data_IF_062873673135
#
_entry.id   IF_062873673135
#
_cell.length_a   1.000
_cell.length_b   1.000
_cell.length_c   1.000
_cell.angle_alpha   90.00
_cell.angle_beta   90.00
_cell.angle_gamma   90.00
#
_symmetry.space_group_name_H-M   'P 1'
#
loop_
_entity.id
_entity.type
_entity.pdbx_description
1 polymer ?
#
# COMPACT_ATOMS: atom_id res chain seq x y z
N UNK A 1 -43.94 20.02 14.57
CA UNK A 1 -44.51 18.46 14.21
C UNK A 1 -43.50 17.97 13.46
N UNK A 2 -42.82 18.33 12.44
CA UNK A 2 -41.76 18.01 12.03
C UNK A 2 -40.56 17.55 12.54
N UNK A 3 -39.66 18.46 13.40
CA UNK A 3 -38.52 18.17 14.23
C UNK A 3 -38.99 17.19 15.51
N UNK A 4 -40.26 17.31 16.48
CA UNK A 4 -40.28 16.75 17.33
C UNK A 4 -40.28 15.27 17.19
N UNK A 5 -41.16 15.14 15.80
CA UNK A 5 -40.64 13.05 15.35
C UNK A 5 -39.08 12.41 14.93
N UNK A 6 -38.52 13.83 14.54
CA UNK A 6 -37.67 13.46 14.03
C UNK A 6 -36.39 13.15 15.04
N UNK A 7 -36.16 13.89 16.30
CA UNK A 7 -35.69 14.17 17.19
C UNK A 7 -36.01 12.67 17.97
N UNK A 8 -37.29 11.93 17.94
CA UNK A 8 -37.79 11.11 18.45
C UNK A 8 -37.15 9.76 17.69
N UNK A 9 -36.70 10.10 16.48
CA UNK A 9 -36.33 8.85 15.45
C UNK A 9 -35.02 8.60 15.65
N UNK A 10 -34.01 9.92 16.00
CA UNK A 10 -32.86 9.95 15.92
C UNK A 10 -32.38 9.18 17.21
N UNK A 11 -33.33 9.46 18.39
CA UNK A 11 -32.97 8.76 20.13
C UNK A 11 -33.65 7.78 20.12
N UNK A 12 -34.41 7.26 18.98
CA UNK A 12 -34.31 5.84 18.95
C UNK A 12 -33.36 4.70 18.22
N UNK A 13 -32.55 5.53 16.96
CA UNK A 13 -31.08 5.32 16.51
C UNK A 13 -30.23 5.30 17.53
N UNK A 14 -29.96 6.14 18.55
CA UNK A 14 -29.21 5.95 19.84
C UNK A 14 -28.84 4.87 20.43
N UNK A 15 -30.41 4.50 20.66
CA UNK A 15 -30.59 3.47 21.59
C UNK A 15 -30.25 2.27 20.78
N UNK A 16 -30.31 1.91 19.34
CA UNK A 16 -29.96 0.54 18.60
C UNK A 16 -28.77 1.47 17.48
N UNK A 17 -27.05 1.15 18.41
CA UNK A 17 -26.15 1.77 17.61
C UNK A 17 -25.56 0.60 16.05
N UNK A 18 -26.43 -0.81 16.41
CA UNK A 18 -26.15 -1.24 14.98
C UNK A 18 -27.45 -1.45 14.31
N UNK A 19 -28.35 -0.49 14.08
CA UNK A 19 -29.41 -0.18 13.09
C UNK A 19 -30.85 -0.59 13.71
N UNK A 20 -31.71 0.33 13.85
CA UNK A 20 -33.26 0.15 14.19
C UNK A 20 -33.77 -0.33 13.55
N UNK A 21 -34.76 -1.65 13.53
CA UNK A 21 -35.14 -2.34 12.58
C UNK A 21 -36.58 -1.63 12.13
N UNK A 22 -36.97 -1.69 10.79
CA UNK A 22 -38.31 -0.68 10.75
C UNK A 22 -39.87 -1.36 11.28
N UNK A 23 -39.65 -2.40 11.66
CA UNK A 23 -40.75 -3.52 13.00
C UNK A 23 -40.59 -2.12 14.27
N UNK A 24 -39.28 -1.86 14.47
CA UNK A 24 -39.29 -0.88 16.24
C UNK A 24 -39.92 0.44 15.69
N UNK A 25 -39.35 1.17 15.21
CA UNK A 25 -39.42 2.02 14.07
C UNK A 25 -41.56 2.34 13.69
N UNK A 26 -41.51 1.30 13.32
CA UNK A 26 -43.62 1.23 12.94
C UNK A 26 -44.29 0.90 14.18
N UNK A 27 -43.79 0.64 15.52
CA UNK A 27 -44.23 0.32 16.35
C UNK A 27 -44.84 1.91 17.25
N UNK A 28 -43.78 2.16 17.13
CA UNK A 28 -43.44 4.02 17.80
C UNK A 28 -44.14 5.06 17.17
N UNK A 29 -44.43 5.16 15.47
CA UNK A 29 -44.73 6.01 14.56
C UNK A 29 -45.67 5.43 13.72
N UNK A 30 -47.07 6.06 13.22
CA UNK A 30 -47.86 5.96 12.53
C UNK A 30 -47.25 5.63 10.62
N UNK A 31 -48.03 4.85 9.89
CA UNK A 31 -47.00 4.76 8.78
C UNK A 31 -46.79 5.75 8.21
N UNK A 32 -47.89 7.06 7.67
CA UNK A 32 -48.22 7.98 6.74
C UNK A 32 -47.03 8.72 7.23
N UNK A 33 -46.96 9.17 8.79
CA UNK A 33 -45.52 10.73 9.53
C UNK A 33 -44.65 9.99 9.04
N UNK A 34 -44.13 8.51 9.12
CA UNK A 34 -43.40 8.02 9.38
C UNK A 34 -42.76 7.84 7.48
N UNK A 35 -43.17 7.68 7.07
CA UNK A 35 -42.63 7.63 5.49
C UNK A 35 -41.99 9.15 5.62
N UNK A 36 -43.26 10.31 5.54
CA UNK A 36 -42.57 11.35 5.38
C UNK A 36 -41.24 12.10 6.01
N UNK A 37 -41.29 11.39 7.25
CA UNK A 37 -40.15 11.92 8.08
C UNK A 37 -38.55 11.51 7.52
N UNK A 38 -38.96 9.86 7.65
CA UNK A 38 -38.20 9.19 6.91
C UNK A 38 -37.55 9.82 5.68
N UNK A 39 -38.23 9.89 4.80
CA UNK A 39 -37.90 11.01 3.66
C UNK A 39 -37.12 11.97 3.61
N UNK A 40 -37.92 12.79 4.33
CA UNK A 40 -36.85 13.98 4.59
C UNK A 40 -35.32 14.35 5.71
N UNK A 41 -35.78 12.73 6.24
CA UNK A 41 -34.36 12.61 6.88
C UNK A 41 -33.29 12.12 6.00
N UNK A 42 -33.37 11.02 5.31
CA UNK A 42 -32.82 10.21 4.30
C UNK A 42 -32.37 11.43 3.33
N UNK A 43 -33.21 12.99 3.32
CA UNK A 43 -32.70 13.78 2.20
C UNK A 43 -31.57 14.77 2.45
N UNK A 44 -31.62 14.77 4.24
CA UNK A 44 -30.90 15.34 5.15
C UNK A 44 -29.99 14.43 5.21
N UNK A 45 -29.96 13.71 4.60
CA UNK A 45 -28.51 12.91 5.46
C UNK A 45 -28.65 12.44 6.57
N UNK A 46 -29.30 12.25 7.35
CA UNK A 46 -29.64 12.35 9.05
C UNK A 46 -29.22 10.77 9.23
N UNK A 47 -29.95 10.14 8.23
CA UNK A 47 -30.16 8.44 8.60
C UNK A 47 -29.68 7.34 7.38
N UNK A 48 -29.18 6.83 7.39
CA UNK A 48 -28.70 5.59 6.66
C UNK A 48 -29.24 4.42 6.49
N UNK A 49 -30.27 4.22 5.56
CA UNK A 49 -30.63 2.40 5.38
C UNK A 49 -29.99 1.64 5.21
N UNK A 50 -29.83 0.86 5.82
CA UNK A 50 -29.27 -0.47 6.04
C UNK A 50 -29.98 -1.89 5.74
N UNK A 51 -29.56 -2.78 4.35
CA UNK A 51 -30.74 -3.54 4.04
C UNK A 51 -30.21 -4.92 4.56
N UNK A 52 -31.00 -5.44 5.91
CA UNK A 52 -30.31 -6.89 6.08
C UNK A 52 -30.29 -7.87 4.96
N UNK A 53 -29.50 -8.44 5.46
CA UNK A 53 -28.63 -9.78 3.50
C UNK A 53 -29.95 -10.91 3.77
N UNK A 54 -30.07 -11.80 5.07
CA UNK A 54 -30.74 -12.34 5.06
C UNK A 54 -31.98 -12.65 5.19
N UNK A 55 -33.21 -11.43 5.61
CA UNK A 55 -34.58 -11.59 5.61
C UNK A 55 -34.92 -10.13 4.70
N UNK A 56 -34.06 -9.30 4.10
CA UNK A 56 -34.19 -8.35 3.25
C UNK A 56 -35.06 -7.22 3.73
N UNK A 57 -34.99 -7.44 4.44
CA UNK A 57 -35.60 -6.49 6.06
C UNK A 57 -34.69 -4.66 6.31
N UNK A 58 -35.36 -3.53 6.26
CA UNK A 58 -34.59 -2.31 6.55
C UNK A 58 -34.58 -1.96 7.46
N UNK A 59 -33.10 -1.54 8.40
CA UNK A 59 -32.87 -0.83 9.43
C UNK A 59 -32.38 0.72 9.02
N UNK A 60 -32.29 1.52 10.10
CA UNK A 60 -31.94 2.87 10.14
C UNK A 60 -30.69 3.07 10.86
N UNK A 61 -30.06 3.74 10.87
CA UNK A 61 -29.15 3.95 11.67
C UNK A 61 -28.54 5.64 11.18
N UNK A 62 -28.84 6.23 12.74
CA UNK A 62 -28.38 7.70 12.50
C UNK A 62 -27.10 7.95 12.00
N UNK A 63 -26.79 8.54 11.32
CA UNK A 63 -25.33 9.41 10.23
C UNK A 63 -25.06 10.26 11.55
N UNK A 64 -23.64 10.23 11.70
CA UNK A 64 -23.34 11.16 12.89
C UNK A 64 -23.39 12.36 12.22
N UNK A 65 -23.21 14.15 12.98
CA UNK A 65 -23.69 15.28 12.54
C UNK A 65 -22.34 15.70 11.33
N UNK A 66 -21.42 14.76 11.73
CA UNK A 66 -19.73 15.12 10.91
C UNK A 66 -20.27 14.56 9.67
N UNK A 67 -20.89 13.64 9.28
CA UNK A 67 -20.58 12.55 8.42
C UNK A 67 -22.06 13.24 7.03
N UNK A 68 -23.16 13.82 8.25
CA UNK A 68 -24.70 14.29 7.69
C UNK A 68 -23.96 15.66 6.90
N UNK A 69 -23.38 16.94 7.87
CA UNK A 69 -22.64 17.96 7.49
C UNK A 69 -21.52 17.59 6.40
N UNK A 70 -20.30 16.70 6.30
CA UNK A 70 -19.64 16.13 4.87
C UNK A 70 -20.52 15.72 3.93
N UNK A 71 -21.59 15.05 3.86
CA UNK A 71 -22.29 14.97 2.55
C UNK A 71 -23.29 15.84 2.34
N UNK A 72 -23.34 16.96 3.04
CA UNK A 72 -24.40 18.52 2.83
C UNK A 72 -24.36 18.60 0.98
N UNK A 73 -25.01 18.83 0.27
CA UNK A 73 -25.02 19.20 -0.95
C UNK A 73 -24.59 18.49 -2.09
N UNK A 74 -24.68 17.08 -1.88
CA UNK A 74 -24.00 15.76 -2.37
C UNK A 74 -25.51 16.03 -3.40
N UNK A 75 -25.09 15.47 -4.40
CA UNK A 75 -26.11 14.65 -5.51
C UNK A 75 -26.43 13.50 -5.60
N UNK A 76 -27.40 12.72 -5.93
CA UNK A 76 -27.71 11.25 -5.74
C UNK A 76 -26.74 10.47 -6.25
N UNK A 77 -26.33 11.10 -7.49
CA UNK A 77 -24.62 10.72 -7.96
C UNK A 77 -23.54 10.70 -6.93
N UNK A 78 -23.04 12.24 -6.62
CA UNK A 78 -22.02 11.75 -5.95
C UNK A 78 -22.19 11.15 -5.03
N UNK A 79 -22.99 10.77 -4.02
CA UNK A 79 -23.40 10.01 -2.72
C UNK A 79 -22.96 8.24 -3.23
N UNK A 80 -23.35 8.53 -4.48
CA UNK A 80 -23.36 6.59 -5.35
C UNK A 80 -21.89 6.85 -5.35
N UNK A 81 -21.24 7.44 -6.19
CA UNK A 81 -19.62 7.08 -6.19
C UNK A 81 -19.05 7.16 -5.26
N UNK A 82 -19.16 7.88 -3.80
CA UNK A 82 -18.76 7.88 -2.56
C UNK A 82 -18.94 6.63 -2.18
N UNK A 83 -20.22 5.99 -2.30
CA UNK A 83 -20.34 4.92 -1.37
C UNK A 83 -19.35 3.37 -1.87
N UNK A 84 -19.37 3.53 -3.53
CA UNK A 84 -18.25 2.77 -3.64
C UNK A 84 -17.21 2.81 -3.51
N UNK A 85 -16.88 4.11 -3.61
CA UNK A 85 -15.36 4.36 -2.99
C UNK A 85 -15.14 3.87 -1.31
N UNK A 86 -16.06 3.95 -0.74
CA UNK A 86 -15.93 3.60 0.64
C UNK A 86 -15.69 2.32 0.55
N UNK A 87 -16.93 0.96 0.12
CA UNK A 87 -16.60 -0.04 -0.05
C UNK A 87 -15.40 -0.71 -0.99
N UNK A 88 -14.50 -0.18 -1.17
CA UNK A 88 -13.15 -0.28 -2.14
C UNK A 88 -11.71 -0.39 -1.07
N UNK A 89 -12.08 0.55 0.67
CA UNK A 89 -11.25 0.19 1.26
C UNK A 89 -10.19 1.21 1.05
N UNK A 90 -9.09 0.29 1.65
CA UNK A 90 -7.77 0.39 1.30
C UNK A 90 -6.97 0.22 -0.07
N UNK A 91 -7.24 -0.41 -0.54
CA UNK A 91 -7.02 -0.99 -1.99
C UNK A 91 -7.34 0.22 -3.28
N UNK A 92 -8.20 0.97 -2.29
CA UNK A 92 -9.32 1.91 -3.00
C UNK A 92 -9.87 1.53 -4.86
N UNK A 93 -10.33 2.60 -5.50
CA UNK A 93 -11.54 2.13 -6.44
C UNK A 93 -10.66 2.98 -8.00
N UNK A 94 -10.18 2.33 -9.25
CA UNK A 94 -10.01 3.02 -10.26
C UNK A 94 -11.33 3.68 -10.68
N UNK A 95 -10.77 4.73 -11.52
CA UNK A 95 -12.22 5.16 -12.09
C UNK A 95 -12.96 4.24 -13.69
N UNK A 96 -12.49 3.20 -14.06
CA UNK A 96 -12.86 2.24 -15.02
C UNK A 96 -13.93 1.16 -14.20
N UNK A 97 -13.12 1.17 -12.94
CA UNK A 97 -14.14 0.10 -12.29
C UNK A 97 -15.00 1.04 -11.80
N UNK A 98 -14.60 2.30 -11.29
CA UNK A 98 -16.18 3.00 -11.02
C UNK A 98 -17.13 3.38 -12.16
N UNK A 99 -16.71 3.62 -13.35
CA UNK A 99 -17.48 3.62 -14.37
C UNK A 99 -18.31 2.22 -14.84
N UNK A 100 -17.76 1.05 -14.61
CA UNK A 100 -18.34 0.06 -14.91
C UNK A 100 -19.63 -0.52 -13.48
N UNK A 101 -19.43 0.00 -12.57
CA UNK A 101 -20.03 -0.22 -11.51
C UNK A 101 -21.31 0.69 -10.90
N UNK A 102 -21.26 2.04 -11.35
CA UNK A 102 -22.29 3.65 -11.80
C UNK A 102 -22.76 3.67 -12.48
N UNK A 103 -22.40 2.99 -14.15
CA UNK A 103 -23.00 3.00 -15.27
C UNK A 103 -22.82 4.72 -15.65
N UNK A 104 -22.22 5.62 -15.18
CA UNK A 104 -21.96 6.94 -15.08
C UNK A 104 -20.98 7.33 -16.09
N UNK A 105 -21.05 8.39 -17.01
CA UNK A 105 -20.01 8.72 -18.37
C UNK A 105 -18.71 9.48 -17.39
N UNK A 106 -17.67 9.21 -18.04
CA UNK A 106 -16.35 9.37 -17.77
C UNK A 106 -15.94 10.72 -17.40
N UNK A 107 -16.53 11.71 -17.99
CA UNK A 107 -16.90 12.87 -17.84
C UNK A 107 -17.69 13.15 -16.31
N UNK A 108 -18.81 12.87 -16.37
CA UNK A 108 -19.51 13.09 -15.34
C UNK A 108 -18.37 12.33 -13.94
N UNK A 109 -18.01 11.48 -13.48
CA UNK A 109 -16.89 10.98 -12.70
C UNK A 109 -16.28 11.95 -12.58
N UNK A 110 -15.35 12.29 -13.34
CA UNK A 110 -14.41 13.23 -12.61
C UNK A 110 -14.80 14.71 -12.29
N UNK A 111 -15.84 14.81 -13.12
CA UNK A 111 -16.39 16.26 -12.04
C UNK A 111 -16.87 15.88 -10.48
N UNK A 112 -17.53 15.05 -10.33
CA UNK A 112 -17.94 13.81 -9.01
C UNK A 112 -16.52 14.09 -8.32
N UNK A 113 -15.31 13.17 -8.49
CA UNK A 113 -14.07 12.83 -7.68
C UNK A 113 -13.44 14.55 -7.74
N UNK A 114 -13.57 15.57 -8.72
CA UNK A 114 -12.80 17.02 -8.45
C UNK A 114 -13.47 17.44 -7.11
N UNK A 115 -14.84 17.15 -7.30
CA UNK A 115 -16.27 17.70 -6.23
C UNK A 115 -15.47 17.38 -4.84
N UNK A 116 -15.64 15.80 -4.58
CA UNK A 116 -14.82 15.10 -3.66
C UNK A 116 -13.78 15.29 -2.75
N UNK A 117 -12.49 15.65 -3.97
CA UNK A 117 -11.33 15.53 -3.20
C UNK A 117 -11.17 17.40 -2.87
N UNK A 118 -11.81 18.15 -3.78
CA UNK A 118 -12.36 19.52 -2.80
C UNK A 118 -12.64 19.93 -1.94
N UNK A 119 -13.59 18.53 -1.50
CA UNK A 119 -13.80 18.59 0.20
C UNK A 119 -13.38 17.72 0.59
N UNK A 120 -12.10 17.50 0.51
CA UNK A 120 -11.49 16.31 1.67
C UNK A 120 -12.47 15.23 1.90
N UNK A 121 -12.92 14.57 1.04
CA UNK A 121 -13.63 13.23 1.40
C UNK A 121 -13.03 12.26 1.02
N UNK A 122 -12.48 12.53 -0.13
CA UNK A 122 -11.81 11.46 -1.13
C UNK A 122 -10.44 11.97 -1.29
N UNK A 123 -9.42 11.20 -1.21
CA UNK A 123 -8.17 11.31 -1.94
C UNK A 123 -7.78 10.36 -2.89
N UNK A 124 -6.75 10.62 -3.86
CA UNK A 124 -6.07 10.43 -4.84
C UNK A 124 -4.74 9.80 -4.43
N UNK A 125 -4.79 8.48 -4.80
CA UNK A 125 -3.40 7.58 -4.37
C UNK A 125 -2.71 6.95 -6.29
N UNK A 126 -1.18 7.08 -6.30
CA UNK A 126 -1.11 6.36 -7.57
C UNK A 126 -0.60 5.14 -7.03
N UNK A 127 -0.51 4.20 -7.79
CA UNK A 127 0.11 3.00 -8.00
C UNK A 127 1.52 2.93 -8.11
N UNK A 128 2.21 2.29 -7.00
CA UNK A 128 3.92 2.31 -6.75
C UNK A 128 4.02 1.69 -8.09
N UNK A 129 3.44 0.02 -8.46
CA UNK A 129 3.84 -0.87 -9.15
C UNK A 129 3.05 -0.10 -10.49
N UNK A 130 2.11 0.85 -10.46
CA UNK A 130 1.34 0.65 -11.94
C UNK A 130 1.55 2.29 -12.04
N UNK A 131 2.84 3.07 -11.91
CA UNK A 131 2.27 4.78 -12.13
C UNK A 131 1.19 5.33 -12.97
N UNK A 132 0.71 4.92 -13.97
CA UNK A 132 -0.40 5.09 -14.67
C UNK A 132 -1.89 4.90 -14.06
N UNK A 133 -1.92 4.08 -12.99
CA UNK A 133 -2.82 3.38 -12.23
C UNK A 133 -2.85 4.74 -11.49
N UNK A 134 -4.05 5.60 -11.25
CA UNK A 134 -4.89 6.59 -10.14
C UNK A 134 -5.93 5.40 -9.77
N UNK A 135 -5.57 5.70 -8.25
CA UNK A 135 -6.77 5.01 -7.45
C UNK A 135 -7.70 5.90 -6.54
N UNK A 136 -9.02 6.17 -6.24
CA UNK A 136 -9.26 6.47 -5.18
C UNK A 136 -10.03 6.01 -4.10
N UNK A 137 -9.57 6.80 -2.70
CA UNK A 137 -9.88 6.06 -1.49
C UNK A 137 -10.34 7.01 -0.71
N UNK A 138 -11.04 6.69 0.61
CA UNK A 138 -11.60 7.93 1.47
C UNK A 138 -10.65 8.30 2.00
N UNK A 139 -10.90 9.80 2.46
CA UNK A 139 -9.53 10.58 2.59
C UNK A 139 -8.86 10.30 3.96
N UNK A 140 -9.32 10.06 4.83
CA UNK A 140 -9.27 9.52 6.30
C UNK A 140 -8.57 8.07 6.56
N UNK A 141 -8.50 7.56 5.04
CA UNK A 141 -8.14 5.96 5.43
C UNK A 141 -6.94 5.40 4.60
N UNK A 142 -6.05 4.90 5.51
CA UNK A 142 -4.07 4.75 5.07
C UNK A 142 -4.65 3.33 3.50
N UNK A 143 -3.77 4.05 2.68
CA UNK A 143 -3.21 2.90 1.56
C UNK A 143 -2.53 2.15 2.09
N UNK A 144 -3.33 0.56 1.40
CA UNK A 144 -2.37 -0.71 1.28
C UNK A 144 -1.12 -0.60 0.74
N UNK A 145 -0.12 -1.03 1.79
CA UNK A 145 1.38 -1.53 1.39
C UNK A 145 1.29 -1.83 -0.21
N UNK A 146 0.68 -2.72 -0.77
CA UNK A 146 0.69 -3.07 -2.13
C UNK A 146 0.64 -1.87 -3.02
N UNK A 147 -0.30 -0.69 -2.71
CA UNK A 147 -0.54 0.33 -3.66
C UNK A 147 0.57 1.18 -3.18
N UNK A 148 1.11 1.19 -1.75
CA UNK A 148 2.43 2.38 -1.61
C UNK A 148 3.40 1.75 -2.04
N UNK A 149 4.06 0.41 -2.56
CA UNK A 149 5.46 -0.06 -2.22
C UNK A 149 6.31 -0.82 -1.28
N UNK A 150 5.19 -0.11 -0.02
CA UNK A 150 5.28 -0.87 1.53
C UNK A 150 6.84 -0.36 2.02
N UNK A 151 7.74 -0.22 2.81
CA UNK A 151 8.63 0.28 3.45
C UNK A 151 10.00 1.18 2.63
N UNK A 152 9.85 0.44 1.55
CA UNK A 152 10.94 1.33 0.62
C UNK A 152 11.10 2.45 -0.09
N UNK A 153 9.48 3.05 0.29
CA UNK A 153 8.70 4.45 -0.80
C UNK A 153 8.90 5.32 -0.16
N UNK A 154 8.93 6.51 -0.19
CA UNK A 154 8.41 7.44 0.61
C UNK A 154 8.29 8.52 -0.86
N UNK A 155 6.74 8.92 -0.10
CA UNK A 155 5.93 9.41 -1.08
C UNK A 155 5.53 9.14 -2.50
N UNK A 156 5.92 7.99 -2.97
CA UNK A 156 5.60 7.50 -4.07
C UNK A 156 7.06 7.64 -5.08
N UNK A 157 8.36 7.99 -4.12
CA UNK A 157 9.60 7.53 -5.11
C UNK A 157 10.16 6.60 -4.02
N UNK A 158 11.21 5.44 -5.08
CA UNK A 158 11.61 4.48 -4.15
C UNK A 158 13.23 5.31 -3.17
N UNK A 159 13.57 4.97 -1.94
CA UNK A 159 14.05 5.56 -1.31
C UNK A 159 15.76 4.35 -1.30
N UNK A 160 16.18 4.51 -2.16
CA UNK A 160 17.36 3.88 -2.56
C UNK A 160 18.70 4.20 -1.56
N UNK A 161 18.56 5.75 -1.08
CA UNK A 161 19.61 5.72 0.48
C UNK A 161 18.94 5.55 1.51
N UNK A 162 17.97 5.53 2.06
CA UNK A 162 17.44 4.61 3.17
C UNK A 162 17.88 2.96 3.00
N UNK A 163 17.43 2.29 2.00
CA UNK A 163 17.64 1.44 2.09
C UNK A 163 19.20 0.73 2.37
N UNK A 164 20.11 1.58 1.37
CA UNK A 164 21.33 1.61 1.84
C UNK A 164 22.18 2.16 3.18
N UNK A 165 21.62 3.18 3.47
CA UNK A 165 21.92 3.32 5.27
C UNK A 165 21.19 2.03 6.27
N UNK A 166 20.31 1.15 6.31
CA UNK A 166 19.89 -0.02 6.80
C UNK A 166 20.97 -0.83 6.34
N UNK A 167 21.23 -1.12 5.12
CA UNK A 167 22.18 -1.92 5.05
C UNK A 167 23.21 -2.34 5.52
N UNK A 168 23.80 -0.37 5.88
CA UNK A 168 24.63 -0.39 6.70
C UNK A 168 24.49 -0.36 7.89
N UNK A 169 23.63 -0.73 8.66
CA UNK A 169 23.59 -0.68 9.91
C UNK A 169 23.20 -2.07 10.63
N UNK A 170 22.90 -2.98 9.48
CA UNK A 170 22.87 -4.02 10.16
C UNK A 170 24.02 -5.01 9.64
N UNK A 171 24.36 -4.60 8.13
CA UNK A 171 26.05 -4.79 8.38
C UNK A 171 27.05 -4.79 9.75
N UNK A 172 26.76 -3.53 10.20
CA UNK A 172 27.50 -3.32 11.51
C UNK A 172 27.71 -4.14 12.14
N UNK A 173 25.94 -4.18 12.47
CA UNK A 173 25.96 -4.87 13.87
C UNK A 173 26.05 -6.65 13.94
N UNK A 174 26.34 -6.79 12.64
CA UNK A 174 26.28 -8.28 12.52
C UNK A 174 27.89 -8.67 12.80
N UNK A 175 29.00 -7.42 12.13
CA UNK A 175 30.00 -7.44 12.13
C UNK A 175 30.93 -7.42 13.70
N UNK A 176 29.84 -6.85 14.52
CA UNK A 176 30.24 -6.18 15.99
C UNK A 176 29.66 -7.77 16.63
N UNK A 177 28.77 -7.74 16.35
CA UNK A 177 28.26 -9.79 17.47
C UNK A 177 28.92 -10.75 16.82
N UNK A 178 28.90 -10.72 15.85
CA UNK A 178 29.54 -11.86 15.02
C UNK A 178 28.46 -12.66 14.27
N UNK A 179 27.98 -12.98 15.09
CA UNK A 179 26.34 -14.02 14.77
C UNK A 179 24.87 -13.32 15.49
N UNK A 180 24.03 -13.39 14.23
CA UNK A 180 22.94 -12.68 15.02
C UNK A 180 21.43 -13.04 14.12
N UNK A 181 20.54 -13.34 14.60
CA UNK A 181 19.04 -13.84 14.46
C UNK A 181 18.30 -12.59 14.24
N UNK A 182 17.89 -13.14 12.98
CA UNK A 182 16.10 -11.99 12.61
C UNK A 182 16.09 -10.78 13.28
N UNK A 183 15.96 -11.76 14.83
CA UNK A 183 14.72 -10.78 15.54
C UNK A 183 15.66 -9.89 16.34
N UNK A 184 17.05 -10.50 16.44
CA UNK A 184 17.98 -9.23 17.26
C UNK A 184 17.93 -8.29 15.95
N UNK A 185 18.29 -8.71 14.98
CA UNK A 185 18.30 -7.33 14.03
C UNK A 185 17.39 -6.66 14.07
N UNK A 186 16.41 -7.17 13.21
CA UNK A 186 15.03 -6.47 13.53
C UNK A 186 14.55 -5.42 14.72
N UNK A 187 14.80 -5.86 15.97
CA UNK A 187 14.80 -5.56 17.50
C UNK A 187 15.95 -4.38 17.17
N UNK A 188 17.28 -4.33 16.79
CA UNK A 188 18.52 -3.24 16.60
C UNK A 188 17.94 -2.25 15.86
N UNK A 189 17.30 -2.48 14.59
CA UNK A 189 16.75 -1.27 13.53
C UNK A 189 15.55 -0.80 14.39
N UNK A 190 14.56 -1.44 15.37
CA UNK A 190 13.44 -0.47 15.66
C UNK A 190 13.72 0.10 17.06
N UNK A 191 14.93 -0.26 17.73
CA UNK A 191 15.61 0.51 18.40
C UNK A 191 15.82 2.29 18.72
N UNK A 192 16.63 1.37 17.26
CA UNK A 192 17.27 2.54 16.60
C UNK A 192 16.68 3.84 16.28
N UNK A 193 15.84 3.87 16.15
CA UNK A 193 14.75 4.83 14.99
C UNK A 193 15.00 5.08 13.69
N UNK A 194 15.55 4.43 12.78
CA UNK A 194 16.09 4.52 11.63
C UNK A 194 15.02 5.32 10.58
N UNK A 195 13.91 4.75 10.83
CA UNK A 195 12.84 4.57 10.04
C UNK A 195 11.44 5.79 10.68
N UNK A 196 11.17 5.95 9.39
CA UNK A 196 9.77 7.30 9.79
C UNK A 196 8.89 6.32 9.88
N UNK A 197 8.97 5.05 8.78
CA UNK A 197 7.73 4.23 8.76
C UNK A 197 7.95 2.66 9.77
N UNK A 198 6.64 2.29 10.03
CA UNK A 198 7.20 0.73 10.90
C UNK A 198 7.64 -0.15 9.43
N UNK A 199 8.67 -0.73 9.90
CA UNK A 199 9.51 -1.65 9.43
C UNK A 199 9.00 -3.22 10.16
N UNK A 200 8.66 -4.49 9.49
CA UNK A 200 8.32 -5.66 9.81
C UNK A 200 9.48 -6.83 9.72
N UNK A 201 9.43 -7.43 10.62
CA UNK A 201 10.25 -8.53 9.92
C UNK A 201 10.63 -9.01 8.90
N UNK A 202 9.88 -8.75 7.91
CA UNK A 202 9.85 -9.30 6.42
C UNK A 202 11.15 -8.06 5.44
N UNK A 203 10.46 -6.81 6.14
CA UNK A 203 11.18 -6.06 5.36
C UNK A 203 12.99 -5.99 6.34
N UNK A 204 12.89 -6.11 6.65
CA UNK A 204 14.94 -6.20 7.82
C UNK A 204 15.12 -7.63 6.96
N UNK A 205 14.14 -8.67 6.73
CA UNK A 205 14.70 -9.97 6.18
C UNK A 205 15.16 -10.04 5.00
N UNK A 206 14.47 -8.84 3.97
CA UNK A 206 14.67 -8.13 2.73
C UNK A 206 16.35 -7.97 2.81
N UNK A 207 16.14 -6.62 3.72
CA UNK A 207 17.82 -6.20 3.81
C UNK A 207 18.90 -7.31 4.08
N UNK A 208 18.55 -7.89 5.00
CA UNK A 208 19.60 -9.03 4.64
C UNK A 208 20.17 -10.22 3.94
N UNK A 209 18.83 -10.99 3.17
CA UNK A 209 19.04 -11.30 1.98
C UNK A 209 19.76 -10.10 0.91
N UNK A 210 19.38 -9.28 0.86
CA UNK A 210 20.71 -8.05 0.01
C UNK A 210 21.88 -8.28 0.43
N UNK A 211 22.33 -8.45 1.91
CA UNK A 211 23.61 -8.31 2.33
C UNK A 211 24.39 -10.37 1.86
N UNK A 212 23.86 -10.37 2.11
CA UNK A 212 23.44 -12.25 1.74
C UNK A 212 24.03 -12.38 0.17
N UNK A 213 23.24 -11.80 -0.71
CA UNK A 213 23.79 -11.65 -2.25
C UNK A 213 24.75 -10.77 -2.57
N UNK A 214 24.98 -9.96 -1.63
CA UNK A 214 26.28 -8.84 -1.83
C UNK A 214 27.32 -9.89 -1.03
N UNK A 215 27.40 -11.08 -0.58
CA UNK A 215 28.67 -11.52 -0.07
C UNK A 215 28.72 -11.02 0.72
N UNK A 216 28.28 -10.29 1.59
CA UNK A 216 28.78 -9.50 2.60
C UNK A 216 28.60 -10.02 4.10
N UNK A 217 27.52 -10.79 4.29
CA UNK A 217 26.77 -11.59 4.99
C UNK A 217 26.42 -12.99 4.13
N UNK A 218 26.80 -13.86 5.78
CA UNK A 218 26.26 -14.96 5.25
C UNK A 218 25.56 -15.86 6.62
N UNK A 219 24.42 -16.82 5.68
CA UNK A 219 22.98 -17.39 6.69
C UNK A 219 23.56 -18.58 7.01
N UNK A 220 22.92 -19.31 8.45
CA UNK A 220 23.71 -20.57 8.72
C UNK A 220 22.42 -21.25 9.74
N UNK A 221 22.29 -22.27 9.71
CA UNK A 221 21.09 -22.94 10.67
C UNK A 221 21.72 -22.96 11.63
N UNK A 222 21.19 -22.79 13.51
CA UNK A 222 21.76 -23.22 14.57
C UNK A 222 20.90 -23.54 15.21
N UNK A 223 20.59 -24.21 16.49
CA UNK A 223 19.93 -24.48 17.42
C UNK A 223 18.84 -23.67 17.54
N UNK A 224 18.95 -22.60 17.69
CA UNK A 224 17.99 -21.18 17.69
C UNK A 224 17.72 -20.94 16.12
N UNK A 225 17.55 -21.49 15.55
CA UNK A 225 16.82 -21.14 13.64
C UNK A 225 18.11 -20.67 12.93
N UNK A 226 17.46 -19.74 11.85
CA UNK A 226 18.75 -19.21 11.01
C UNK A 226 19.29 -18.11 11.62
N UNK A 227 20.32 -18.11 11.36
CA UNK A 227 21.46 -17.07 11.82
C UNK A 227 21.92 -16.37 10.63
N UNK A 228 22.77 -14.87 11.03
CA UNK A 228 23.41 -14.36 10.44
C UNK A 228 24.90 -14.11 10.85
N UNK A 229 25.72 -14.39 9.85
CA UNK A 229 27.27 -13.99 10.48
C UNK A 229 27.76 -13.10 8.92
N UNK A 230 28.83 -12.42 9.68
CA UNK A 230 29.82 -11.88 8.78
C UNK A 230 30.43 -12.93 7.92
N UNK A 231 30.74 -12.65 6.13
CA UNK A 231 30.96 -13.59 5.23
C UNK A 231 32.35 -14.06 5.61
N UNK A 232 32.59 -15.39 5.88
CA UNK A 232 33.92 -15.85 6.16
C UNK A 232 34.77 -15.27 4.49
N UNK A 233 34.20 -15.56 3.14
CA UNK A 233 34.71 -15.14 2.21
C UNK A 233 34.02 -14.15 1.45
N UNK A 234 34.65 -13.07 1.35
CA UNK A 234 34.07 -11.89 0.52
C UNK A 234 34.24 -12.35 -1.50
N UNK A 235 33.04 -12.21 -1.66
CA UNK A 235 32.90 -12.27 -3.27
C UNK A 235 33.82 -10.78 -4.01
N UNK A 236 35.01 -11.41 -4.40
CA UNK A 236 35.75 -10.29 -5.21
C UNK A 236 35.28 -9.31 -5.97
N UNK A 237 34.39 -8.57 -6.36
CA UNK A 237 34.21 -7.39 -6.99
C UNK A 237 34.44 -7.55 -8.90
N UNK A 238 35.44 -8.47 -8.68
CA UNK A 238 36.30 -8.74 -10.01
C UNK A 238 37.06 -10.13 -9.31
N UNK A 239 37.05 -11.54 -10.33
CA UNK A 239 37.94 -12.45 -10.56
C UNK A 239 38.81 -12.06 -11.35
N UNK A 240 40.30 -11.99 -11.48
CA UNK A 240 41.81 -12.25 -12.62
C UNK A 240 40.91 -12.78 -13.88
N UNK A 241 40.16 -14.02 -13.73
CA UNK A 241 39.60 -14.12 -14.87
C UNK A 241 38.97 -13.25 -15.77
N UNK A 242 37.48 -12.74 -14.80
CA UNK A 242 36.82 -11.32 -15.20
C UNK A 242 37.35 -10.23 -15.84
N UNK A 243 38.42 -9.90 -15.14
CA UNK A 243 39.16 -8.57 -15.57
C UNK A 243 40.34 -8.79 -17.00
N UNK A 244 40.50 -9.69 -16.94
CA UNK A 244 41.06 -10.06 -18.17
C UNK A 244 40.66 -9.99 -19.59
N UNK A 245 40.58 -9.57 -20.76
CA UNK A 245 40.16 -9.46 -21.82
C UNK A 245 39.66 -11.46 -22.89
N UNK A 246 40.92 -11.75 -22.27
CA UNK A 246 40.91 -13.43 -22.77
C UNK A 246 39.98 -14.21 -21.86
N UNK A 247 39.70 -13.91 -20.45
CA UNK A 247 38.83 -14.71 -19.58
C UNK A 247 37.36 -14.87 -19.78
N UNK A 248 36.76 -14.06 -20.53
CA UNK A 248 35.73 -14.17 -21.19
C UNK A 248 35.81 -13.77 -22.99
N UNK A 249 36.80 -14.30 -23.04
CA UNK A 249 36.71 -13.54 -24.93
C UNK A 249 36.05 -14.93 -26.04
N UNK A 250 34.90 -14.81 -26.21
CA UNK A 250 34.14 -16.19 -27.28
C UNK A 250 34.95 -16.66 -28.02
N UNK A 251 36.31 -16.18 -28.56
CA UNK A 251 36.83 -16.91 -29.48
C UNK A 251 37.93 -17.47 -28.86
N UNK A 252 38.27 -17.75 -27.43
CA UNK A 252 39.31 -18.35 -26.25
C UNK A 252 40.12 -19.62 -27.10
N UNK A 253 39.01 -20.30 -27.69
CA UNK A 253 39.41 -21.30 -28.67
C UNK A 253 39.97 -21.49 -29.29
N UNK A 254 39.71 -20.67 -30.25
CA UNK A 254 40.30 -19.84 -31.78
C UNK A 254 41.62 -19.63 -31.75
N UNK A 255 42.41 -19.27 -30.27
CA UNK A 255 43.48 -18.34 -30.34
C UNK A 255 44.84 -19.17 -30.00
N UNK A 256 45.54 -18.61 -30.74
CA UNK A 256 46.93 -19.68 -30.69
C UNK A 256 48.05 -18.36 -31.46
N UNK A 257 48.90 -18.88 -31.16
CA UNK A 257 50.36 -18.24 -31.01
C UNK A 257 50.46 -17.95 -32.51
N UNK A 258 50.47 -18.98 -33.56
CA UNK A 258 50.21 -19.17 -35.16
C UNK A 258 48.98 -18.99 -35.54
N UNK A 259 48.15 -18.51 -34.43
CA UNK A 259 46.96 -18.50 -35.67
C UNK A 259 46.22 -17.48 -35.99
N UNK A 260 44.91 -17.18 -36.93
CA UNK A 260 44.66 -15.71 -37.43
C UNK A 260 44.24 -15.08 -36.12
N UNK A 261 43.79 -16.25 -35.10
CA UNK A 261 43.35 -15.34 -33.79
C UNK A 261 44.51 -15.43 -33.36
N UNK A 262 45.54 -14.48 -32.60
CA UNK A 262 46.60 -14.62 -31.60
C UNK A 262 46.29 -13.59 -30.34
N UNK A 263 47.43 -14.13 -29.14
CA UNK A 263 47.36 -12.92 -28.55
C UNK A 263 48.60 -12.19 -28.81
N UNK A 264 49.03 -11.72 -29.48
CA UNK A 264 50.12 -11.06 -30.55
C UNK A 264 49.43 -10.07 -30.75
N UNK A 265 48.38 -10.36 -31.35
CA UNK A 265 47.95 -9.39 -32.68
C UNK A 265 46.12 -8.78 -32.27
N UNK A 266 45.79 -9.49 -30.88
CA UNK A 266 44.94 -9.18 -30.03
C UNK A 266 44.52 -7.88 -29.92
N UNK A 267 43.46 -7.06 -30.53
CA UNK A 267 44.19 -5.54 -30.12
C UNK A 267 42.98 -5.28 -28.56
N UNK A 268 42.34 -6.57 -27.65
CA UNK A 268 41.40 -6.17 -26.26
C UNK A 268 43.00 -6.34 -25.56
N UNK A 269 43.85 -7.79 -25.64
CA UNK A 269 45.21 -8.23 -25.24
C UNK A 269 45.98 -6.62 -25.11
N UNK A 270 46.58 -6.43 -26.54
CA UNK A 270 47.42 -5.53 -26.39
C UNK A 270 46.35 -3.81 -25.29
N UNK A 271 45.60 -3.59 -25.47
CA UNK A 271 45.17 -2.56 -24.98
C UNK A 271 44.94 -2.43 -23.16
N UNK A 272 44.62 -3.91 -23.10
CA UNK A 272 44.73 -4.36 -21.48
C UNK A 272 45.74 -4.03 -20.78
N UNK A 273 47.27 -4.53 -21.60
CA UNK A 273 48.25 -4.26 -21.33
C UNK A 273 49.12 -2.57 -21.52
N UNK A 274 48.18 -2.00 -22.35
CA UNK A 274 49.18 -0.74 -22.35
C UNK A 274 48.58 0.45 -20.89
N UNK A 275 47.73 -0.46 -19.72
CA UNK A 275 47.71 0.47 -18.49
C UNK A 275 48.80 0.30 -17.42
#
# INVERSE_FOLDING_TARGET
MGSVLEEKILALCRQHPQGLPEAVLAQHIPATERANVTNSMLSKHKLRVLRNGKDGSLSYQEVSQEEANKKKGLSAEDLLVYQHIGQAGNLGIWTKDLKNKTNLQQPQITKILRTLESRALVKSVKSVINPSRKVYMLFDLEPARELTGGAWYTDQDFDAEFIHILQQACQKYIDNEGEATLEEVADFIRTKGFSRVELRDEDVLCILRTLEFDGLVESFVSDDGEMYRPAKYRVPKTSAFTSIPCGICPVINDCSDDGVISPATCMYYKAWLDF
#
